data_IF_351213943303
#
_entry.id   IF_351213943303
#
_cell.length_a   1.000
_cell.length_b   1.000
_cell.length_c   1.000
_cell.angle_alpha   90.00
_cell.angle_beta   90.00
_cell.angle_gamma   90.00
#
_symmetry.space_group_name_H-M   'P 1'
#
loop_
_entity.id
_entity.type
_entity.pdbx_description
1 polymer ?
#
# COMPACT_ATOMS: atom_id res chain seq x y z
N UNK A 1 -4.08 -4.66 19.68
CA UNK A 1 -4.10 -4.09 18.33
C UNK A 1 -2.77 -2.70 18.70
N UNK A 2 -3.22 -2.10 19.40
CA UNK A 2 -2.18 -0.94 19.33
C UNK A 2 -0.82 -1.55 19.98
N UNK A 3 -0.58 -2.15 20.84
CA UNK A 3 0.75 -2.77 21.40
C UNK A 3 1.27 -3.68 20.40
N UNK A 4 0.57 -4.05 19.22
CA UNK A 4 1.38 -5.32 18.56
C UNK A 4 1.74 -4.24 17.27
N UNK A 5 1.16 -3.14 17.10
CA UNK A 5 1.66 -2.35 16.22
C UNK A 5 3.03 -1.62 16.53
N UNK A 6 2.99 -1.05 17.50
CA UNK A 6 4.37 -0.37 18.56
C UNK A 6 5.08 -1.70 18.39
N UNK A 7 4.86 -2.77 18.87
CA UNK A 7 6.00 -3.84 18.60
C UNK A 7 6.83 -4.27 17.34
N UNK A 8 5.97 -3.95 16.68
CA UNK A 8 6.05 -3.98 15.09
C UNK A 8 7.10 -3.11 14.52
N UNK A 9 6.71 -1.84 15.08
CA UNK A 9 7.53 -0.28 14.76
C UNK A 9 8.29 -0.56 15.40
N UNK A 10 8.77 -0.31 16.45
CA UNK A 10 9.57 -0.57 17.64
C UNK A 10 11.11 -1.81 16.39
N UNK A 11 10.32 -2.74 16.42
CA UNK A 11 11.57 -3.90 15.47
C UNK A 11 12.22 -3.00 14.38
N UNK A 12 11.09 -2.70 13.48
CA UNK A 12 11.54 -2.10 12.03
C UNK A 12 12.47 -0.75 12.53
N UNK A 13 12.10 0.01 13.09
CA UNK A 13 13.19 1.57 14.02
C UNK A 13 14.36 1.50 14.27
N UNK A 14 14.83 -0.26 14.87
CA UNK A 14 16.52 0.13 14.32
C UNK A 14 16.86 -0.22 13.10
N UNK A 15 16.49 -0.61 12.21
CA UNK A 15 17.09 -0.18 10.75
C UNK A 15 16.96 1.36 10.07
N UNK A 16 15.99 1.86 10.87
CA UNK A 16 16.05 3.37 10.51
C UNK A 16 17.24 3.88 9.86
N UNK A 17 17.78 4.01 11.07
CA UNK A 17 19.39 4.82 11.67
C UNK A 17 18.97 5.98 12.28
N UNK A 18 18.08 6.46 12.81
CA UNK A 18 17.43 7.62 13.48
C UNK A 18 17.34 8.49 12.18
N UNK A 19 16.77 7.99 10.88
CA UNK A 19 16.56 9.22 9.49
C UNK A 19 15.55 8.64 9.62
N UNK A 20 14.59 9.93 9.26
CA UNK A 20 13.19 9.85 8.68
C UNK A 20 12.88 9.22 7.33
N UNK A 21 11.67 8.59 7.38
CA UNK A 21 10.99 8.06 6.34
C UNK A 21 9.84 8.22 5.92
N UNK A 22 9.33 8.74 5.48
CA UNK A 22 8.15 10.09 5.28
C UNK A 22 7.34 9.42 3.89
N UNK A 23 7.91 8.39 3.07
CA UNK A 23 7.62 8.07 2.37
C UNK A 23 7.44 6.30 1.97
N UNK A 24 6.35 5.78 2.11
CA UNK A 24 5.59 4.18 2.03
C UNK A 24 5.29 3.87 0.45
N UNK A 25 5.76 3.06 -0.12
CA UNK A 25 5.33 2.30 -0.85
C UNK A 25 4.54 0.93 -1.11
N UNK A 26 3.63 0.65 -1.70
CA UNK A 26 3.08 -0.71 -1.67
C UNK A 26 3.12 -1.30 -2.87
N UNK A 27 4.28 -2.03 -3.55
CA UNK A 27 4.55 -2.57 -5.04
C UNK A 27 3.62 -4.05 -5.01
N UNK A 28 2.49 -3.37 -5.79
CA UNK A 28 1.78 -4.59 -6.69
C UNK A 28 2.00 -5.64 -7.56
N UNK A 29 1.36 -6.40 -7.78
CA UNK A 29 1.78 -7.51 -9.40
C UNK A 29 1.87 -6.77 -9.87
N UNK A 30 3.25 -7.43 -10.82
CA UNK A 30 3.86 -6.65 -11.76
C UNK A 30 4.75 -5.50 -11.88
N UNK A 31 4.99 -4.84 -10.71
CA UNK A 31 5.42 -3.81 -10.27
C UNK A 31 7.19 -4.49 -9.35
N UNK A 32 6.96 -5.44 -9.00
CA UNK A 32 8.11 -5.93 -8.23
C UNK A 32 9.66 -5.38 -8.93
N UNK A 33 9.52 -5.48 -10.00
CA UNK A 33 11.02 -4.54 -11.00
C UNK A 33 11.02 -2.92 -10.58
N UNK A 34 10.23 -2.46 -10.07
CA UNK A 34 10.70 -1.04 -9.68
C UNK A 34 11.27 -1.14 -7.90
N UNK A 35 10.89 -2.42 -7.47
CA UNK A 35 11.87 -2.27 -5.98
C UNK A 35 13.60 -2.55 -6.47
N UNK A 36 13.68 -2.87 -7.54
CA UNK A 36 15.60 -3.06 -7.98
C UNK A 36 16.39 -1.92 -8.40
N UNK A 37 14.84 -0.16 -8.54
CA UNK A 37 15.11 1.24 -8.51
C UNK A 37 15.76 1.51 -7.35
N UNK A 38 15.12 0.75 -6.09
CA UNK A 38 15.65 1.26 -4.91
C UNK A 38 16.70 1.19 -4.14
N UNK A 39 17.66 1.86 -4.09
CA UNK A 39 18.84 1.99 -3.69
C UNK A 39 18.79 1.46 -2.40
N UNK A 40 18.60 0.20 -1.91
CA UNK A 40 18.02 -0.74 -0.76
C UNK A 40 19.62 -0.41 0.34
N UNK A 41 18.97 0.01 1.16
CA UNK A 41 19.80 0.14 2.97
C UNK A 41 19.56 -1.62 3.60
N UNK A 42 18.21 -1.74 3.69
CA UNK A 42 18.03 -3.18 4.95
C UNK A 42 16.87 -3.80 3.79
N UNK A 43 16.68 -4.74 3.76
CA UNK A 43 15.89 -6.04 3.66
C UNK A 43 15.48 -7.12 4.56
N UNK A 44 13.71 -6.60 4.93
CA UNK A 44 13.45 -7.15 6.49
C UNK A 44 12.19 -8.18 5.85
N UNK A 45 12.55 -9.31 5.44
CA UNK A 45 11.84 -10.71 5.45
C UNK A 45 10.74 -10.39 6.46
N UNK A 46 9.06 -10.39 6.06
CA UNK A 46 8.26 -9.91 6.52
C UNK A 46 7.48 -11.08 7.73
N UNK A 47 8.13 -12.31 7.54
CA UNK A 47 8.45 -13.49 8.82
C UNK A 47 9.37 -13.03 9.71
N UNK A 48 9.98 -12.13 9.98
CA UNK A 48 10.79 -11.58 10.55
C UNK A 48 10.46 -10.21 11.47
N UNK A 49 9.44 -10.07 11.26
CA UNK A 49 8.87 -8.89 11.92
C UNK A 49 7.65 -9.41 12.56
N UNK A 50 7.90 -8.68 13.69
CA UNK A 50 6.79 -8.90 14.93
C UNK A 50 5.30 -9.07 15.07
N UNK A 51 4.14 -9.48 14.44
CA UNK A 51 2.63 -9.46 13.84
C UNK A 51 2.66 -9.37 12.70
N UNK A 52 3.04 -9.39 11.83
CA UNK A 52 3.39 -9.46 10.49
C UNK A 52 2.48 -10.62 9.79
N UNK A 53 1.70 -10.55 8.91
CA UNK A 53 1.52 -11.55 8.46
C UNK A 53 2.60 -12.22 7.57
N UNK A 54 2.46 -13.28 7.09
CA UNK A 54 3.41 -13.98 6.03
C UNK A 54 2.86 -14.10 5.03
N UNK A 55 2.95 -13.78 3.71
CA UNK A 55 2.23 -14.05 2.25
C UNK A 55 2.64 -15.23 2.05
N UNK A 56 1.60 -15.77 1.58
CA UNK A 56 1.16 -17.11 0.98
C UNK A 56 1.43 -17.34 -0.42
N UNK A 57 1.45 -16.27 -1.44
CA UNK A 57 1.30 -16.19 -2.77
C UNK A 57 2.34 -16.14 -3.25
N UNK A 58 2.50 -17.41 -3.98
CA UNK A 58 3.73 -17.09 -5.09
C UNK A 58 4.10 -16.39 -5.69
N UNK A 59 5.59 -15.77 -5.71
CA UNK A 59 5.69 -14.50 -6.91
C UNK A 59 5.80 -13.19 -5.77
N UNK A 60 5.68 -13.11 -4.66
CA UNK A 60 5.62 -11.86 -3.64
C UNK A 60 6.37 -12.80 -2.42
N UNK A 61 7.46 -11.84 -2.42
CA UNK A 61 8.76 -11.64 -1.92
C UNK A 61 8.83 -11.77 -0.61
N UNK A 62 7.70 -11.20 0.02
CA UNK A 62 8.05 -11.48 1.63
C UNK A 62 8.39 -10.02 2.24
N UNK A 63 8.83 -9.13 1.31
CA UNK A 63 10.14 -7.97 2.01
C UNK A 63 9.57 -6.77 2.73
N UNK A 64 10.22 -6.08 3.49
CA UNK A 64 10.01 -4.56 3.79
C UNK A 64 11.59 -4.06 3.20
N UNK A 65 11.74 -3.28 2.25
CA UNK A 65 12.65 -2.73 2.05
C UNK A 65 12.40 -1.28 2.33
N UNK A 66 13.78 -0.93 2.75
CA UNK A 66 14.36 0.06 3.50
C UNK A 66 15.32 0.91 2.53
N UNK A 67 15.38 2.03 2.09
CA UNK A 67 15.77 2.18 1.39
C UNK A 67 15.91 4.00 0.63
N UNK A 68 16.26 3.99 -0.54
CA UNK A 68 16.31 5.50 -1.35
C UNK A 68 15.38 4.91 -2.48
N UNK A 69 14.80 5.80 -2.97
CA UNK A 69 13.89 6.26 -3.87
C UNK A 69 14.10 7.13 -5.00
N UNK A 70 14.71 7.93 -6.02
CA UNK A 70 14.86 9.15 -6.56
C UNK A 70 15.35 10.27 -5.64
N UNK A 71 16.21 9.78 -4.93
CA UNK A 71 17.04 10.72 -3.89
C UNK A 71 16.34 10.85 -2.74
N UNK A 72 14.85 10.03 -2.19
CA UNK A 72 13.89 10.44 -1.04
C UNK A 72 14.08 8.65 0.02
N UNK A 73 14.29 8.80 1.14
CA UNK A 73 13.92 7.92 1.70
C UNK A 73 12.45 7.54 1.80
N UNK A 74 12.49 5.97 1.80
CA UNK A 74 11.33 5.15 1.08
C UNK A 74 11.51 3.84 2.30
N UNK A 75 10.08 3.71 2.88
CA UNK A 75 9.72 1.93 3.25
C UNK A 75 9.18 1.85 2.20
N UNK A 76 9.11 0.47 1.42
CA UNK A 76 8.85 -0.21 0.50
C UNK A 76 8.46 -1.98 0.90
N UNK A 77 6.92 -1.66 0.72
CA UNK A 77 6.49 -3.61 0.85
C UNK A 77 6.99 -4.31 -0.23
N UNK A 78 7.40 -4.87 -0.83
CA UNK A 78 7.38 -6.05 -1.78
C UNK A 78 7.04 -7.19 -1.57
N UNK A 79 5.36 -7.09 -2.14
CA UNK A 79 4.33 -8.44 -1.89
C UNK A 79 3.52 -7.57 -0.84
N UNK A 80 2.42 -7.83 -0.59
CA UNK A 80 0.90 -7.27 0.49
C UNK A 80 0.28 -8.77 0.74
N UNK A 81 -0.51 -8.69 1.17
CA UNK A 81 -1.27 -9.84 1.97
C UNK A 81 -2.57 -9.30 1.19
N UNK A 82 -3.23 -10.07 1.33
CA UNK A 82 -4.99 -10.62 0.38
C UNK A 82 -5.76 -11.06 1.27
N UNK A 83 -6.77 -10.80 0.64
CA UNK A 83 -8.10 -10.88 1.64
C UNK A 83 -8.72 -12.01 1.26
N UNK A 84 -8.49 -13.09 -0.16
CA UNK A 84 -8.47 -14.13 -0.24
C UNK A 84 -7.28 -14.86 0.14
N UNK A 85 -6.07 -14.59 0.55
CA UNK A 85 -5.64 -15.44 1.33
C UNK A 85 -6.18 -16.13 2.81
N UNK A 86 -6.94 -15.45 2.85
CA UNK A 86 -7.87 -16.08 4.50
C UNK A 86 -7.43 -15.03 5.28
N UNK A 87 -6.92 -14.25 5.44
CA UNK A 87 -6.69 -13.49 6.26
C UNK A 87 -7.88 -12.17 6.76
N UNK A 88 -7.86 -11.97 7.89
CA UNK A 88 -9.06 -11.19 8.34
C UNK A 88 -8.49 -9.52 7.41
N UNK A 89 -9.69 -8.79 7.34
CA UNK A 89 -9.01 -7.29 6.69
C UNK A 89 -8.60 -6.69 7.66
N UNK A 90 -8.44 -6.87 9.11
CA UNK A 90 -7.65 -6.54 9.97
C UNK A 90 -6.27 -6.56 10.17
N UNK A 91 -5.92 -7.81 9.72
CA UNK A 91 -5.02 -8.18 9.69
C UNK A 91 -4.09 -7.35 8.25
N UNK A 92 -4.91 -7.69 6.78
CA UNK A 92 -4.39 -7.17 5.58
C UNK A 92 -4.02 -5.81 5.63
N UNK A 93 -4.81 -5.07 6.45
CA UNK A 93 -4.41 -3.55 7.10
C UNK A 93 -3.34 -2.75 7.59
N UNK A 94 -3.06 -4.33 8.60
CA UNK A 94 -2.21 -3.82 9.73
C UNK A 94 -0.58 -3.47 9.44
N UNK A 95 0.02 -3.96 8.48
CA UNK A 95 1.46 -2.88 7.83
C UNK A 95 0.71 -1.63 7.60
N UNK A 96 -0.04 -1.35 7.51
CA UNK A 96 -0.07 0.21 6.62
C UNK A 96 -0.14 0.88 8.26
N UNK A 97 -1.01 0.10 9.39
CA UNK A 97 -0.92 1.24 10.76
C UNK A 97 0.77 1.61 11.26
N UNK A 98 1.62 0.42 10.57
CA UNK A 98 2.98 0.29 11.13
C UNK A 98 3.29 1.16 10.80
N UNK A 99 3.60 1.47 9.38
CA UNK A 99 4.04 2.31 8.40
C UNK A 99 3.44 3.31 8.86
N UNK A 100 2.38 4.29 9.52
CA UNK A 100 1.87 5.24 10.01
C UNK A 100 2.64 5.42 11.57
N UNK A 101 2.62 4.42 11.98
CA UNK A 101 3.37 4.60 13.07
C UNK A 101 5.18 4.63 13.40
N UNK A 102 5.72 4.44 12.38
CA UNK A 102 7.00 4.81 11.60
C UNK A 102 7.62 6.28 11.27
N UNK A 103 6.20 6.67 10.88
CA UNK A 103 5.84 8.31 10.51
C UNK A 103 5.87 8.68 9.10
N UNK A 104 5.26 7.40 8.07
CA UNK A 104 5.22 7.43 7.09
C UNK A 104 4.00 8.34 6.27
N UNK A 105 3.73 9.41 6.34
CA UNK A 105 2.73 10.60 5.66
C UNK A 105 2.44 10.33 4.39
N UNK A 106 3.30 9.86 3.27
CA UNK A 106 2.26 9.84 2.08
C UNK A 106 2.77 8.08 1.75
N UNK A 107 1.67 7.70 0.72
CA UNK A 107 1.38 6.24 1.02
C UNK A 107 0.92 6.33 -0.38
N UNK A 108 2.08 5.95 -1.27
CA UNK A 108 1.68 5.03 -3.04
C UNK A 108 1.22 3.79 -3.02
N UNK A 109 0.08 3.26 -3.33
CA UNK A 109 -0.70 1.96 -3.66
C UNK A 109 -0.49 1.68 -5.16
N UNK A 110 -0.32 0.83 -5.62
CA UNK A 110 -0.15 -0.09 -6.85
C UNK A 110 -1.11 -1.28 -6.83
N UNK A 111 -2.03 -1.38 -7.87
CA UNK A 111 -2.23 -2.70 -7.93
C UNK A 111 -2.52 -2.89 -9.51
N UNK A 112 -2.69 -4.57 -10.06
CA UNK A 112 -3.02 -4.56 -11.28
C UNK A 112 -4.52 -4.78 -10.95
N UNK A 113 -5.21 -4.14 -11.97
CA UNK A 113 -6.72 -4.89 -11.92
C UNK A 113 -7.65 -4.94 -13.40
N UNK A 114 -8.62 -5.51 -13.39
CA UNK A 114 -9.49 -5.46 -14.84
C UNK A 114 -10.19 -3.67 -14.60
N UNK A 115 -9.92 -3.83 -15.99
CA UNK A 115 -10.57 -2.64 -16.85
C UNK A 115 -12.44 -2.63 -17.42
N UNK A 116 -13.00 -1.82 -16.56
CA UNK A 116 -14.55 -1.99 -16.70
C UNK A 116 -14.80 -1.04 -17.80
N UNK A 117 -14.28 0.16 -17.76
CA UNK A 117 -14.18 1.30 -18.24
C UNK A 117 -13.86 0.42 -20.30
N UNK A 118 -14.78 0.53 -21.28
CA UNK A 118 -14.79 0.32 -22.39
C UNK A 118 -13.19 1.43 -23.22
N UNK A 119 -12.95 2.19 -23.32
CA UNK A 119 -12.50 3.38 -23.31
C UNK A 119 -10.89 2.98 -22.87
N UNK A 120 -10.26 1.78 -21.58
CA UNK A 120 -9.24 1.87 -21.11
C UNK A 120 -8.27 0.68 -22.10
N UNK A 121 -7.50 0.63 -22.44
CA UNK A 121 -6.29 -0.39 -22.84
C UNK A 121 -5.59 -0.98 -22.28
N UNK A 122 -5.25 -2.50 -22.31
CA UNK A 122 -4.24 -3.24 -21.59
C UNK A 122 -3.21 -2.36 -21.49
N UNK A 123 -2.64 -2.22 -20.05
CA UNK A 123 -0.94 -1.47 -20.00
C UNK A 123 -1.35 -0.21 -19.65
N UNK A 124 -2.34 0.77 -19.49
CA UNK A 124 -2.69 1.93 -18.79
C UNK A 124 -2.77 2.37 -17.71
N UNK A 125 -2.32 3.37 -17.24
CA UNK A 125 -1.97 3.54 -16.07
C UNK A 125 -2.99 4.51 -15.12
N UNK A 126 -3.65 4.14 -14.86
CA UNK A 126 -5.09 4.71 -13.98
C UNK A 126 -4.95 5.48 -12.59
N UNK A 127 -4.83 6.47 -12.39
CA UNK A 127 -5.06 7.46 -11.25
C UNK A 127 -6.45 7.00 -10.33
N UNK A 128 -6.41 6.61 -9.25
CA UNK A 128 -7.46 6.41 -8.44
C UNK A 128 -8.10 7.52 -7.60
N UNK A 129 -9.02 8.16 -7.95
CA UNK A 129 -9.93 9.07 -7.70
C UNK A 129 -10.52 8.72 -6.80
N UNK A 130 -11.42 7.64 -6.31
CA UNK A 130 -12.48 7.15 -5.38
C UNK A 130 -12.06 5.67 -5.24
N UNK A 131 -12.88 5.29 -4.51
CA UNK A 131 -13.42 3.75 -4.40
C UNK A 131 -14.73 3.15 -4.05
N UNK A 132 -14.90 2.05 -4.61
CA UNK A 132 -16.59 1.74 -4.06
C UNK A 132 -15.46 0.01 -3.52
N UNK A 133 -16.05 -0.14 -1.86
CA UNK A 133 -15.65 -1.10 -1.07
C UNK A 133 -17.00 -2.00 -1.04
N UNK A 134 -16.85 -3.26 -1.78
CA UNK A 134 -18.04 -4.46 -1.84
C UNK A 134 -17.35 -5.48 -1.19
N UNK A 135 -16.53 -5.32 -0.37
CA UNK A 135 -16.01 -6.50 0.54
C UNK A 135 -16.77 -6.55 1.63
N UNK A 136 -16.81 -8.09 2.03
CA UNK A 136 -17.84 -8.15 3.01
C UNK A 136 -17.44 -7.56 4.68
N UNK A 137 -16.26 -7.45 4.63
CA UNK A 137 -15.81 -7.18 5.66
C UNK A 137 -14.92 -5.77 5.67
N UNK A 138 -14.78 -4.85 6.55
CA UNK A 138 -14.40 -3.57 6.38
C UNK A 138 -12.96 -3.55 8.26
N UNK A 139 -12.01 -3.22 7.91
CA UNK A 139 -10.87 -3.05 9.00
C UNK A 139 -11.08 -2.23 10.30
N UNK A 140 -12.41 -1.29 10.34
CA UNK A 140 -12.79 -0.43 11.09
C UNK A 140 -13.55 -1.09 12.00
N UNK A 141 -14.38 -2.17 11.44
CA UNK A 141 -15.53 -3.28 12.02
C UNK A 141 -14.64 -3.72 13.86
N UNK A 142 -15.49 -3.32 14.46
CA UNK A 142 -15.24 -3.62 16.15
C UNK A 142 -15.14 -2.42 16.87
N UNK A 143 -14.33 -2.31 18.30
CA UNK A 143 -14.46 -1.09 19.09
C UNK A 143 -13.24 -0.33 18.03
N UNK A 144 -13.33 0.71 18.07
CA UNK A 144 -12.69 2.00 17.82
C UNK A 144 -11.11 1.76 19.03
N UNK A 145 -10.14 2.19 17.97
CA UNK A 145 -8.86 2.73 18.62
C UNK A 145 -8.23 4.55 18.89
N UNK A 146 -8.83 5.28 19.38
CA UNK A 146 -9.28 6.66 19.77
C UNK A 146 -7.66 6.63 19.11
N UNK A 147 -6.39 6.36 19.67
CA UNK A 147 -5.32 7.00 18.88
C UNK A 147 -5.04 6.72 17.49
N UNK A 148 -5.49 6.17 16.83
CA UNK A 148 -5.45 5.59 15.79
C UNK A 148 -6.24 6.56 14.62
N UNK A 149 -7.58 7.44 15.16
CA UNK A 149 -8.52 8.16 14.99
C UNK A 149 -10.25 8.31 14.84
N UNK A 150 -10.65 8.97 14.65
CA UNK A 150 -11.75 9.01 14.74
C UNK A 150 -12.81 7.10 14.20
N UNK A 151 -13.36 6.93 14.62
CA UNK A 151 -14.66 6.03 14.68
C UNK A 151 -14.82 6.38 12.76
N UNK A 152 -15.59 7.36 12.14
CA UNK A 152 -15.87 7.64 11.21
C UNK A 152 -14.98 8.49 10.30
N UNK A 153 -13.87 7.99 9.80
CA UNK A 153 -13.16 8.94 9.27
C UNK A 153 -13.61 9.32 8.17
N UNK A 154 -13.62 10.71 7.73
CA UNK A 154 -13.70 11.45 6.21
C UNK A 154 -13.06 10.84 5.13
N UNK A 155 -14.13 10.23 3.91
CA UNK A 155 -13.34 9.93 3.01
C UNK A 155 -13.02 10.33 1.87
N UNK A 156 -13.44 11.56 2.14
CA UNK A 156 -13.59 12.65 0.78
C UNK A 156 -12.45 12.96 -0.07
N UNK A 157 -11.47 13.18 1.00
CA UNK A 157 -10.57 13.32 0.43
C UNK A 157 -9.39 12.16 0.45
N UNK A 158 -9.61 10.41 0.45
CA UNK A 158 -9.12 9.43 0.86
C UNK A 158 -7.56 9.94 -0.37
N UNK A 159 -7.88 10.37 -1.47
CA UNK A 159 -6.94 10.66 -2.32
C UNK A 159 -6.47 12.09 -2.88
N UNK A 160 -5.12 12.22 -2.16
CA UNK A 160 -4.78 13.50 -1.84
C UNK A 160 -4.69 14.50 -3.40
N UNK A 161 -5.49 15.48 -3.77
CA UNK A 161 -5.55 16.13 -4.73
C UNK A 161 -4.20 17.00 -5.07
N UNK A 162 -3.24 16.89 -4.41
CA UNK A 162 -1.94 17.38 -4.44
C UNK A 162 -1.10 16.59 -5.15
N UNK A 163 -1.36 15.18 -4.62
CA UNK A 163 -0.52 14.18 -5.32
C UNK A 163 -0.70 13.70 -6.30
N UNK A 164 -2.28 13.41 -6.54
CA UNK A 164 -2.54 13.77 -8.07
C UNK A 164 -1.94 14.46 -9.23
N UNK A 165 -2.28 15.78 -8.64
CA UNK A 165 -2.01 16.81 -9.51
C UNK A 165 -0.29 16.62 -9.99
N UNK A 166 0.63 16.29 -8.64
CA UNK A 166 2.01 16.00 -8.74
C UNK A 166 1.96 14.57 -9.96
N UNK A 167 1.33 13.48 -10.44
CA UNK A 167 1.48 12.58 -10.75
C UNK A 167 1.20 13.22 -12.24
N UNK A 168 -0.13 14.03 -12.85
CA UNK A 168 -0.68 14.36 -13.62
C UNK A 168 0.87 15.24 -14.37
N UNK A 169 1.30 15.81 -13.67
CA UNK A 169 2.09 16.91 -14.50
C UNK A 169 3.30 16.12 -14.55
N UNK A 170 4.07 15.44 -13.56
CA UNK A 170 5.03 13.62 -14.03
C UNK A 170 4.36 13.22 -15.62
N UNK A 171 3.25 12.39 -15.17
CA UNK A 171 2.63 11.95 -16.47
C UNK A 171 3.02 12.63 -17.87
N UNK A 172 2.34 13.79 -17.91
CA UNK A 172 2.86 15.06 -19.37
C UNK A 172 4.09 15.32 -19.16
N UNK A 173 5.32 15.29 -18.44
CA UNK A 173 6.54 15.83 -18.70
C UNK A 173 7.44 13.93 -19.20
N UNK A 174 6.85 12.95 -19.30
CA UNK A 174 7.11 11.78 -19.20
C UNK A 174 6.47 11.20 -20.64
N UNK A 175 5.33 11.93 -21.12
CA UNK A 175 4.31 11.89 -22.34
C UNK A 175 3.81 10.34 -21.58
N UNK A 176 3.41 10.02 -20.80
CA UNK A 176 2.47 9.14 -20.33
C UNK A 176 1.17 9.27 -20.14
N UNK A 177 0.45 8.44 -21.20
CA UNK A 177 -1.06 9.12 -20.77
C UNK A 177 -1.30 8.24 -19.60
N UNK A 178 -2.37 9.24 -18.26
CA UNK A 178 -2.74 8.82 -17.62
C UNK A 178 -4.76 8.58 -17.54
N UNK A 179 -5.13 7.24 -16.87
CA UNK A 179 -5.98 7.49 -16.57
C UNK A 179 -6.82 8.03 -15.49
N UNK A 180 -7.99 8.15 -15.60
CA UNK A 180 -8.73 7.87 -13.96
C UNK A 180 -9.75 7.55 -14.08
N UNK A 181 -10.19 7.19 -12.52
CA UNK A 181 -11.43 6.25 -12.39
C UNK A 181 -11.74 6.42 -10.84
N UNK A 182 -12.74 5.82 -10.93
CA UNK A 182 -13.11 4.93 -9.23
C UNK A 182 -12.59 3.39 -9.03
N UNK A 183 -12.18 3.15 -8.62
CA UNK A 183 -11.83 1.46 -8.11
C UNK A 183 -12.81 0.80 -7.54
N UNK A 184 -13.20 -0.27 -7.69
CA UNK A 184 -14.37 -1.08 -7.09
C UNK A 184 -13.50 -2.55 -6.65
N UNK A 185 -13.17 -2.79 -5.18
CA UNK A 185 -12.80 -3.85 -4.53
C UNK A 185 -14.38 -4.73 -3.70
N UNK A 186 -13.47 -5.70 -4.72
CA UNK A 186 -14.88 -7.26 -4.61
C UNK A 186 -13.73 -7.97 -4.14
N UNK A 187 -14.66 -9.01 -3.25
CA UNK A 187 -13.84 -10.24 -2.35
C UNK A 187 -13.44 -11.10 -3.66
N UNK A 188 -13.51 -11.87 -4.62
CA UNK A 188 -13.33 -12.04 -5.58
C UNK A 188 -12.84 -11.75 -7.25
N UNK A 189 -11.87 -12.14 -7.67
CA UNK A 189 -11.64 -11.79 -9.27
C UNK A 189 -12.62 -11.90 -10.12
N UNK A 190 -13.55 -11.00 -10.52
CA UNK A 190 -14.12 -11.33 -11.72
C UNK A 190 -13.72 -12.02 -12.97
N UNK A 191 -12.72 -12.04 -13.30
CA UNK A 191 -11.66 -13.09 -14.33
C UNK A 191 -11.99 -13.93 -14.46
N UNK A 192 -12.65 -15.17 -13.11
CA UNK A 192 -13.08 -16.05 -13.57
C UNK A 192 -14.27 -16.73 -13.33
N UNK A 193 -15.23 -15.45 -13.48
CA UNK A 193 -16.97 -16.04 -13.41
C UNK A 193 -16.95 -16.40 -15.26
#
# INVERSE_FOLDING_TARGET
>A
MLGKIKDSAAYISRFLEGEKYRIGIILGTGLGELGKSIEIKHTIPYAGIPHFPVSTVQGHKGNLLIGKFGGKNVIAMQGRFHFYEGYPMQEVTFPIRVLHELGVKYLFVSNAAGGVNTQFLVGDLMIITDHINLFPEHPLRGKNIDELGPRFPGMTDAYSPRIIRLAEECGKKLGIPLQHGVYAGLQLSLIHI
#
